data_IF_838195489950
#
_entry.id   IF_838195489950
#
_cell.length_a   1.000
_cell.length_b   1.000
_cell.length_c   1.000
_cell.angle_alpha   90.00
_cell.angle_beta   90.00
_cell.angle_gamma   90.00
#
_symmetry.space_group_name_H-M   'P 1'
#
loop_
_entity.id
_entity.type
_entity.pdbx_description
1 polymer ?
#
# COMPACT_ATOMS: atom_id res chain seq x y z
N UNK A 1 -12.75 18.31 -1.57
CA UNK A 1 -14.39 18.74 -1.57
C UNK A 1 -14.21 18.34 -3.37
N UNK A 2 -16.16 19.14 -3.25
CA UNK A 2 -16.63 18.87 -4.58
C UNK A 2 -17.20 20.20 -4.82
N UNK A 3 -16.76 21.31 -5.31
CA UNK A 3 -17.52 22.36 -5.53
C UNK A 3 -17.94 22.51 -7.18
N UNK A 4 -19.21 22.88 -7.42
CA UNK A 4 -19.64 23.54 -8.84
C UNK A 4 -20.45 25.08 -8.75
N UNK A 5 -19.47 25.83 -9.41
CA UNK A 5 -20.58 26.97 -9.54
C UNK A 5 -20.29 27.59 -11.49
N UNK A 6 -21.01 28.87 -11.61
CA UNK A 6 -20.45 29.38 -12.91
C UNK A 6 -18.78 30.13 -13.57
N UNK A 7 -18.42 30.33 -12.26
CA UNK A 7 -16.87 31.08 -12.39
C UNK A 7 -15.99 29.73 -11.76
N UNK A 8 -15.18 29.68 -12.25
CA UNK A 8 -13.81 28.43 -11.99
C UNK A 8 -13.37 29.26 -10.10
N UNK A 9 -13.28 30.73 -9.97
CA UNK A 9 -13.05 31.23 -8.31
C UNK A 9 -13.86 30.48 -7.93
N UNK A 10 -15.30 30.76 -7.66
CA UNK A 10 -16.18 29.99 -6.47
C UNK A 10 -16.42 29.08 -6.79
N UNK A 11 -16.35 28.53 -7.95
CA UNK A 11 -16.04 26.94 -7.67
C UNK A 11 -14.96 26.08 -6.73
N UNK A 12 -13.93 27.02 -6.57
CA UNK A 12 -12.67 26.49 -5.89
C UNK A 12 -12.89 26.42 -4.59
N UNK A 13 -13.54 27.71 -4.07
CA UNK A 13 -14.00 28.26 -2.92
C UNK A 13 -14.77 27.53 -2.04
N UNK A 14 -16.26 26.91 -3.11
CA UNK A 14 -16.80 25.90 -2.53
C UNK A 14 -16.71 24.78 -2.46
N UNK A 15 -15.33 24.15 -3.33
CA UNK A 15 -14.65 22.93 -2.92
C UNK A 15 -14.00 23.01 -1.61
N UNK A 16 -13.53 24.05 -1.70
CA UNK A 16 -12.41 23.99 0.15
C UNK A 16 -12.93 24.05 1.04
N UNK A 17 -14.32 24.93 0.71
CA UNK A 17 -14.96 25.12 2.00
C UNK A 17 -15.63 23.77 2.35
N UNK A 18 -16.23 23.00 1.26
CA UNK A 18 -16.51 21.89 1.51
C UNK A 18 -15.51 20.30 1.89
N UNK A 19 -14.36 20.65 1.33
CA UNK A 19 -13.03 19.45 1.91
C UNK A 19 -12.67 19.89 3.47
N UNK A 20 -12.32 21.34 4.48
CA UNK A 20 -12.59 21.63 5.35
C UNK A 20 -13.19 20.98 6.05
N UNK A 21 -14.67 20.94 5.61
CA UNK A 21 -15.75 19.87 7.20
C UNK A 21 -15.43 18.57 6.92
N UNK A 22 -14.87 18.58 5.90
CA UNK A 22 -14.49 16.41 5.64
C UNK A 22 -13.81 15.62 5.21
N UNK A 23 -12.61 16.36 6.81
CA UNK A 23 -11.39 16.23 6.88
C UNK A 23 -11.36 14.67 7.25
N UNK A 24 -10.17 14.27 7.29
CA UNK A 24 -10.26 12.63 7.57
C UNK A 24 -8.71 12.71 8.38
N UNK A 25 -8.90 11.86 10.04
CA UNK A 25 -7.64 11.58 9.86
C UNK A 25 -7.10 10.07 9.87
N UNK A 26 -5.70 9.91 8.93
CA UNK A 26 -5.00 8.77 8.73
C UNK A 26 -4.14 8.32 9.65
N UNK A 27 -4.30 7.50 10.28
CA UNK A 27 -3.02 6.68 10.74
C UNK A 27 -1.68 6.44 9.97
N UNK A 28 -0.36 6.95 10.00
CA UNK A 28 0.93 6.60 9.26
C UNK A 28 1.56 5.99 10.31
N UNK A 29 2.80 4.96 9.73
CA UNK A 29 3.80 4.17 10.28
C UNK A 29 4.89 5.38 10.15
N UNK A 30 5.16 5.69 11.20
CA UNK A 30 6.54 6.36 11.32
C UNK A 30 6.48 7.76 10.39
N UNK A 31 5.40 7.99 9.92
CA UNK A 31 4.97 9.03 9.29
C UNK A 31 5.40 9.47 7.89
N UNK A 32 5.69 7.92 7.52
CA UNK A 32 6.16 7.91 6.25
C UNK A 32 5.47 7.84 4.68
N UNK A 33 4.69 5.61 5.72
CA UNK A 33 3.69 5.11 5.01
C UNK A 33 2.91 4.16 5.73
N UNK A 34 1.99 3.37 4.87
CA UNK A 34 1.03 2.59 5.46
C UNK A 34 1.20 1.57 6.60
N UNK A 35 0.30 1.24 7.43
CA UNK A 35 0.23 0.20 8.57
C UNK A 35 0.60 -1.22 7.59
N UNK A 36 -0.76 -1.41 6.83
CA UNK A 36 -0.82 -2.76 5.87
C UNK A 36 -1.79 -2.31 4.86
N UNK A 37 -1.92 -3.31 3.70
CA UNK A 37 -2.06 -3.53 2.61
C UNK A 37 -3.41 -3.17 2.51
N UNK A 38 -4.04 -2.38 1.89
CA UNK A 38 -6.08 -1.92 1.68
C UNK A 38 -6.19 -1.86 0.43
N UNK A 39 -7.43 -2.07 0.31
CA UNK A 39 -8.16 -1.86 -1.24
C UNK A 39 -9.38 -0.84 -0.72
N UNK A 40 -9.65 -0.33 -1.76
CA UNK A 40 -10.43 0.87 -1.49
C UNK A 40 -11.16 0.33 -2.95
N UNK A 41 -12.75 0.71 -2.96
CA UNK A 41 -14.00 1.05 -3.41
C UNK A 41 -15.02 2.05 -3.71
N UNK A 42 -15.31 2.39 -4.57
CA UNK A 42 -16.01 4.02 -5.05
C UNK A 42 -16.37 3.62 -6.27
N UNK A 43 -17.81 3.18 -6.55
CA UNK A 43 -18.86 2.91 -7.72
C UNK A 43 -18.03 1.87 -8.70
N UNK A 44 -17.61 2.80 -10.00
CA UNK A 44 -16.52 1.37 -11.14
C UNK A 44 -14.98 1.75 -10.71
N UNK A 45 -14.81 2.48 -9.60
CA UNK A 45 -13.27 2.44 -9.03
C UNK A 45 -13.04 1.42 -8.42
N UNK A 46 -11.49 1.14 -8.50
CA UNK A 46 -11.10 -0.10 -7.57
C UNK A 46 -9.63 0.12 -7.33
N UNK A 47 -9.23 0.82 -6.08
CA UNK A 47 -7.86 1.31 -5.83
C UNK A 47 -7.05 0.05 -4.63
N UNK A 48 -5.84 -0.59 -5.04
CA UNK A 48 -4.79 -0.83 -4.29
C UNK A 48 -3.88 -0.41 -3.65
N UNK A 49 -3.75 -0.40 -2.32
CA UNK A 49 -2.44 0.96 -2.14
C UNK A 49 -2.20 -0.73 -1.29
N UNK A 50 -0.57 -0.52 -1.31
CA UNK A 50 0.34 -1.15 -0.58
C UNK A 50 1.08 -0.58 0.42
N UNK A 51 1.65 -0.98 1.30
CA UNK A 51 2.78 -0.52 2.01
C UNK A 51 4.02 -0.51 1.13
N UNK A 52 5.42 0.26 1.64
CA UNK A 52 6.30 0.17 0.72
C UNK A 52 7.74 0.56 2.10
N UNK A 53 8.72 -0.38 1.52
CA UNK A 53 9.81 0.35 2.38
C UNK A 53 10.33 1.48 2.08
N UNK A 54 11.68 1.80 2.85
CA UNK A 54 11.55 3.28 2.92
C UNK A 54 12.40 3.48 1.50
N UNK A 55 12.38 4.90 0.83
CA UNK A 55 13.14 5.06 -0.33
C UNK A 55 12.60 5.02 -1.53
N UNK A 56 11.08 4.28 -1.72
CA UNK A 56 10.69 4.11 -2.62
C UNK A 56 9.53 4.92 -3.50
N UNK A 57 9.26 5.93 -2.55
CA UNK A 57 8.75 7.33 -3.54
C UNK A 57 7.51 6.88 -3.37
N UNK A 58 6.70 8.00 -3.84
CA UNK A 58 4.98 7.82 -4.41
C UNK A 58 4.97 7.38 -5.67
N UNK A 59 4.74 6.16 -5.91
CA UNK A 59 4.52 5.34 -7.01
C UNK A 59 2.58 5.32 -7.29
N UNK A 60 2.72 6.40 -7.85
CA UNK A 60 0.53 6.31 -7.44
C UNK A 60 0.56 6.84 -9.34
N UNK A 61 -0.75 6.61 -9.46
CA UNK A 61 -1.71 7.47 -10.67
C UNK A 61 -1.77 9.19 -10.61
N UNK A 62 -1.85 9.96 -11.14
CA UNK A 62 -1.31 11.15 -10.66
C UNK A 62 -3.03 11.87 -9.81
N UNK A 63 -4.03 11.44 -9.99
CA UNK A 63 -5.17 11.94 -9.23
C UNK A 63 -4.56 11.47 -7.73
N UNK A 64 -4.19 10.63 -7.71
CA UNK A 64 -3.67 9.45 -6.29
C UNK A 64 -2.47 10.47 -5.62
N UNK A 65 -2.00 10.26 -6.48
CA UNK A 65 -0.35 11.46 -6.57
C UNK A 65 -0.36 12.44 -5.23
N UNK A 66 -1.33 13.20 -5.65
CA UNK A 66 -2.02 14.85 -5.08
C UNK A 66 -2.38 14.26 -3.92
N UNK A 67 -3.10 13.50 -3.71
CA UNK A 67 -3.86 13.00 -2.19
C UNK A 67 -2.91 12.36 -1.06
N UNK A 68 -1.85 11.88 -1.94
CA UNK A 68 -0.87 10.98 -1.05
C UNK A 68 0.33 12.42 -0.49
N UNK A 69 0.84 13.37 -1.49
CA UNK A 69 1.59 14.67 -1.01
C UNK A 69 1.30 15.41 0.14
N UNK A 70 -0.40 15.82 -0.42
CA UNK A 70 -1.00 16.71 0.69
C UNK A 70 -1.16 15.60 1.88
N UNK A 71 -0.84 14.52 2.18
CA UNK A 71 -0.98 13.56 3.26
C UNK A 71 0.27 14.05 4.58
N UNK A 72 1.40 14.17 3.12
CA UNK A 72 2.68 13.94 3.58
C UNK A 72 3.26 12.43 3.38
N UNK A 73 2.72 11.80 2.53
CA UNK A 73 3.27 10.07 2.49
C UNK A 73 4.41 10.04 1.81
N UNK A 74 5.57 9.45 1.85
CA UNK A 74 6.23 9.85 1.18
C UNK A 74 6.83 8.53 0.37
N UNK A 75 5.94 6.95 1.15
CA UNK A 75 6.64 5.70 0.70
C UNK A 75 5.14 5.14 0.22
N UNK A 76 4.64 4.52 -0.66
CA UNK A 76 3.35 3.94 -0.84
C UNK A 76 3.47 3.48 -2.78
N UNK A 77 2.85 2.40 -2.75
CA UNK A 77 2.69 1.94 -3.94
C UNK A 77 1.22 1.90 -4.21
N UNK A 78 0.56 2.45 -5.07
CA UNK A 78 -0.98 2.56 -5.26
C UNK A 78 -1.23 2.27 -7.20
N UNK A 79 -2.27 1.04 -7.37
CA UNK A 79 -2.74 0.60 -8.31
C UNK A 79 -4.53 0.80 -8.41
N UNK A 80 -4.88 1.56 -9.66
CA UNK A 80 -6.22 1.80 -9.90
C UNK A 80 -6.04 0.44 -10.93
N UNK A 81 -7.21 -0.42 -9.99
CA UNK A 81 -7.43 -1.57 -11.26
C UNK A 81 -9.41 -1.15 -11.37
N UNK A 82 -9.70 -1.66 -13.01
CA UNK A 82 -10.40 -1.28 -13.90
C UNK A 82 -10.81 0.14 -14.28
N UNK A 83 -11.20 0.79 -13.37
CA UNK A 83 -11.55 2.46 -14.19
C UNK A 83 -10.56 3.57 -13.96
N UNK A 84 -10.27 4.15 -14.73
CA UNK A 84 -8.98 5.26 -14.98
C UNK A 84 -10.04 6.56 -14.91
N UNK A 85 -10.87 6.91 -14.53
CA UNK A 85 -11.99 7.81 -13.89
C UNK A 85 -11.22 9.07 -12.79
N UNK A 86 -10.48 9.69 -12.79
CA UNK A 86 -9.81 10.68 -11.66
C UNK A 86 -10.83 10.47 -10.46
N UNK A 87 -11.97 10.76 -10.77
CA UNK A 87 -13.10 11.43 -9.80
C UNK A 87 -13.73 9.94 -8.57
N UNK A 88 -13.99 9.01 -9.52
CA UNK A 88 -13.75 7.41 -9.02
C UNK A 88 -12.65 7.35 -8.07
N UNK A 89 -11.29 7.20 -8.87
CA UNK A 89 -9.91 7.01 -8.41
C UNK A 89 -9.70 7.32 -6.61
N UNK A 90 -9.90 8.65 -6.52
CA UNK A 90 -9.78 10.01 -5.75
C UNK A 90 -10.76 9.06 -4.23
N UNK A 91 -12.05 9.37 -4.65
CA UNK A 91 -12.91 8.40 -3.49
C UNK A 91 -12.58 6.98 -3.49
N UNK A 92 -11.97 6.76 -4.61
CA UNK A 92 -12.12 5.32 -3.44
C UNK A 92 -10.54 4.84 -2.94
N UNK A 93 -9.43 6.16 -2.94
CA UNK A 93 -8.53 6.40 -2.24
C UNK A 93 -8.48 6.72 -1.07
N UNK A 94 -9.90 7.70 -0.56
CA UNK A 94 -10.42 8.06 0.47
C UNK A 94 -11.21 6.85 1.53
N UNK A 95 -12.09 5.91 0.57
CA UNK A 95 -12.39 4.87 1.13
C UNK A 95 -11.42 3.79 1.50
N UNK A 96 -10.37 3.81 0.48
CA UNK A 96 -8.80 3.05 1.26
C UNK A 96 -8.09 3.38 2.64
N UNK A 97 -8.19 4.76 2.53
CA UNK A 97 -7.79 5.51 3.38
C UNK A 97 -8.11 5.13 4.86
N UNK A 98 -9.83 5.46 4.50
CA UNK A 98 -10.38 5.56 6.39
C UNK A 98 -10.37 3.72 6.62
N UNK A 99 -9.82 2.82 6.02
CA UNK A 99 -10.14 1.44 6.41
C UNK A 99 -8.72 1.30 7.07
N UNK A 100 -7.80 2.20 7.31
CA UNK A 100 -6.44 2.50 7.74
C UNK A 100 -6.49 2.00 9.18
N UNK A 101 -5.94 1.19 9.78
CA UNK A 101 -6.09 0.91 11.10
C UNK A 101 -4.47 0.80 11.61
N UNK A 102 -4.06 1.34 13.01
CA UNK A 102 -2.79 1.58 13.81
C UNK A 102 -2.91 0.52 14.75
N UNK A 103 -1.76 -0.27 14.59
CA UNK A 103 -1.91 -1.38 15.79
C UNK A 103 -2.50 -0.89 16.93
N UNK A 104 -2.24 0.58 17.42
CA UNK A 104 -2.60 1.01 18.48
C UNK A 104 -3.92 0.46 18.77
N UNK A 105 -4.64 1.16 17.61
CA UNK A 105 -6.74 1.43 17.51
C UNK A 105 -7.12 -0.53 17.49
N UNK A 106 -6.07 -1.58 16.85
CA UNK A 106 -6.62 -2.87 16.63
C UNK A 106 -6.52 -3.17 18.08
N UNK A 107 -5.61 -2.69 18.81
CA UNK A 107 -5.59 -3.48 20.23
C UNK A 107 -6.65 -2.91 20.97
N UNK A 108 -6.47 -1.77 20.99
CA UNK A 108 -7.51 -1.20 21.93
C UNK A 108 -8.74 -2.09 21.55
N UNK A 109 -9.13 -2.02 20.33
CA UNK A 109 -10.54 -2.59 20.12
C UNK A 109 -10.90 -4.17 20.38
N UNK A 110 -9.65 -4.65 20.42
CA UNK A 110 -9.41 -6.22 20.72
C UNK A 110 -9.42 -6.31 22.08
N UNK A 111 -9.18 -5.54 23.18
CA UNK A 111 -8.33 -5.39 24.23
C UNK A 111 -7.25 -6.58 24.67
N UNK A 112 -6.35 -6.15 23.78
CA UNK A 112 -4.80 -7.22 23.62
C UNK A 112 -3.93 -5.40 24.33
N UNK A 113 -2.45 -6.23 24.60
CA UNK A 113 -1.61 -5.27 24.38
C UNK A 113 -1.05 -5.13 23.22
N UNK A 114 -0.46 -4.24 22.84
CA UNK A 114 -0.02 -3.41 21.19
C UNK A 114 1.54 -4.13 21.24
N UNK A 115 2.09 -4.51 22.48
CA UNK A 115 3.29 -5.57 21.99
C UNK A 115 2.78 -7.24 21.54
N UNK A 116 1.16 -7.52 21.80
CA UNK A 116 1.05 -8.82 21.04
C UNK A 116 1.20 -8.71 19.63
N UNK A 117 0.30 -7.60 19.52
CA UNK A 117 -0.23 -7.94 18.27
C UNK A 117 1.07 -7.37 17.06
N UNK A 118 2.06 -6.46 17.73
CA UNK A 118 2.87 -6.13 16.78
C UNK A 118 3.92 -7.04 16.71
N UNK A 119 4.12 -8.40 17.85
CA UNK A 119 4.80 -9.71 17.97
C UNK A 119 4.62 -10.56 16.75
N UNK A 120 2.79 -10.95 16.99
CA UNK A 120 2.70 -11.76 15.75
C UNK A 120 2.72 -10.95 14.15
N UNK A 121 2.92 -10.34 14.07
CA UNK A 121 3.65 -9.30 12.91
C UNK A 121 4.66 -9.48 12.06
N UNK A 122 5.46 -9.56 13.63
CA UNK A 122 7.11 -10.11 13.13
C UNK A 122 7.55 -11.17 12.40
N UNK A 123 6.35 -11.81 13.41
CA UNK A 123 6.36 -13.34 12.86
C UNK A 123 6.23 -13.67 11.52
N UNK A 124 4.63 -13.39 11.10
CA UNK A 124 4.40 -13.71 9.94
C UNK A 124 5.53 -12.89 8.64
N UNK A 125 6.18 -11.39 9.47
CA UNK A 125 7.01 -11.06 8.57
C UNK A 125 8.40 -11.86 8.08
N UNK A 126 9.06 -12.71 9.14
CA UNK A 126 9.98 -13.59 9.26
C UNK A 126 9.64 -14.71 8.27
N UNK A 127 8.57 -15.69 8.50
CA UNK A 127 8.33 -16.80 7.54
C UNK A 127 8.42 -16.02 6.42
N UNK A 128 7.94 -14.77 5.68
CA UNK A 128 7.98 -14.88 4.16
C UNK A 128 9.49 -14.32 3.79
N UNK A 129 10.38 -13.99 4.49
CA UNK A 129 11.55 -14.06 4.18
C UNK A 129 12.58 -15.23 4.25
N UNK A 130 12.09 -16.19 5.47
CA UNK A 130 12.71 -17.56 5.14
C UNK A 130 12.18 -18.46 4.00
N UNK A 131 11.38 -18.51 3.37
CA UNK A 131 10.22 -19.09 2.20
C UNK A 131 11.13 -18.58 1.05
N UNK A 132 11.30 -16.97 0.90
CA UNK A 132 12.48 -16.17 -0.38
C UNK A 132 13.41 -17.00 -0.53
N UNK A 133 14.18 -17.19 1.42
CA UNK A 133 15.30 -17.39 0.91
C UNK A 133 15.82 -18.93 0.77
N UNK A 134 15.17 -19.69 1.02
CA UNK A 134 14.70 -21.39 0.65
C UNK A 134 15.17 -21.48 -1.09
N UNK A 135 14.15 -20.26 -2.06
CA UNK A 135 14.04 -20.79 -3.39
C UNK A 135 15.35 -20.06 -3.99
N UNK A 136 16.36 -19.24 -3.12
CA UNK A 136 17.29 -18.40 -3.76
C UNK A 136 18.97 -18.98 -3.90
N UNK A 137 18.86 -19.86 -3.24
CA UNK A 137 20.29 -20.68 -3.01
C UNK A 137 20.31 -21.49 -4.69
N UNK A 138 21.53 -21.00 -5.17
CA UNK A 138 21.91 -22.12 -6.53
C UNK A 138 22.24 -23.10 -5.98
N UNK A 139 21.56 -24.44 -6.32
CA UNK A 139 22.22 -25.66 -6.54
C UNK A 139 23.52 -25.71 -7.31
N UNK A 140 24.34 -25.67 -6.78
CA UNK A 140 25.84 -25.65 -7.63
C UNK A 140 25.83 -27.65 -7.85
N UNK A 141 25.07 -27.71 -9.20
CA UNK A 141 25.72 -29.13 -9.86
C UNK A 141 27.33 -29.38 -10.07
N UNK A 142 27.67 -30.47 -8.88
CA UNK A 142 28.54 -30.79 -9.46
C UNK A 142 28.50 -31.72 -10.78
N UNK A 143 29.72 -31.53 -11.64
CA UNK A 143 29.87 -32.53 -13.08
C UNK A 143 30.57 -33.58 -12.19
N UNK A 144 29.54 -34.40 -12.84
CA UNK A 144 29.45 -35.89 -13.06
C UNK A 144 30.92 -36.44 -13.44
N UNK A 145 31.72 -37.26 -13.05
CA UNK A 145 33.29 -37.60 -13.81
C UNK A 145 32.66 -38.81 -14.95
N UNK A 146 32.63 -38.67 -16.23
CA UNK A 146 32.47 -39.60 -17.20
C UNK A 146 33.39 -40.82 -16.81
N UNK A 147 32.30 -42.50 -16.81
CA UNK A 147 33.76 -42.96 -16.36
C UNK A 147 34.66 -43.39 -18.12
N UNK A 148 35.46 -43.76 -17.95
CA UNK A 148 36.71 -44.28 -18.89
C UNK A 148 36.90 -45.65 -19.23
N UNK A 149 36.30 -45.94 -20.68
CA UNK A 149 36.89 -47.23 -20.99
C UNK A 149 35.25 -48.26 -21.30
N UNK A 150 34.94 -48.85 -22.40
CA UNK A 150 35.25 -50.09 -22.63
C UNK A 150 34.51 -50.36 -24.16
N UNK A 151 35.72 -51.57 -24.90
CA UNK A 151 35.09 -52.20 -26.12
C UNK A 151 35.30 -51.62 -27.57
N UNK A 152 36.46 -51.79 -27.89
CA UNK A 152 36.72 -52.93 -29.37
C UNK A 152 35.67 -53.53 -30.47
N UNK A 153 35.53 -53.30 -31.44
CA UNK A 153 35.90 -53.82 -32.71
C UNK A 153 36.09 -53.37 -34.10
#
# INVERSE_FOLDING_TARGET
GHGKAREVPEAVRKATEAAKRKMIRVPLREGRTLHHDIQGRHGAGHVQLRTAPAGTGIISGGPMRAVFEVLGMQDVVAKSIGSSNPYNMIHATFDALRKQASPRHVAARRGMKVSEIAARRREDMRDEQDDEAVISTPQTQTPTPTPEGAATT
#
